data_IF_890010694866
#
_entry.id   IF_890010694866
#
_cell.length_a   1.000
_cell.length_b   1.000
_cell.length_c   1.000
_cell.angle_alpha   90.00
_cell.angle_beta   90.00
_cell.angle_gamma   90.00
#
_symmetry.space_group_name_H-M   'P 1'
#
loop_
_entity.id
_entity.type
_entity.pdbx_description
1 polymer ?
#
# COMPACT_ATOMS: atom_id res chain seq x y z
N UNK A 1 -40.14 -15.14 38.89
CA UNK A 1 -38.81 -15.54 37.95
C UNK A 1 -38.34 -14.52 36.81
N UNK A 2 -38.03 -12.94 37.67
CA UNK A 2 -37.56 -11.44 36.74
C UNK A 2 -36.32 -11.51 36.85
N UNK A 3 -35.31 -12.02 37.74
CA UNK A 3 -34.12 -11.39 38.52
C UNK A 3 -33.08 -11.63 36.86
N UNK A 4 -33.10 -13.50 35.85
CA UNK A 4 -32.04 -13.36 35.18
C UNK A 4 -31.81 -13.02 34.11
N UNK A 5 -32.71 -12.17 34.11
CA UNK A 5 -33.02 -11.13 32.57
C UNK A 5 -32.40 -9.91 32.43
N UNK A 6 -32.63 -9.45 33.65
CA UNK A 6 -32.04 -8.29 33.45
C UNK A 6 -30.02 -8.15 34.28
N UNK A 7 -30.06 -9.18 35.06
CA UNK A 7 -28.49 -9.99 34.99
C UNK A 7 -28.11 -10.22 33.43
N UNK A 8 -28.32 -10.67 32.66
CA UNK A 8 -28.26 -10.98 31.25
C UNK A 8 -28.07 -9.80 30.57
N UNK A 9 -28.99 -8.69 30.11
CA UNK A 9 -28.89 -7.72 29.66
C UNK A 9 -27.28 -6.59 30.30
N UNK A 10 -27.49 -7.06 31.75
CA UNK A 10 -26.22 -6.11 32.00
C UNK A 10 -24.78 -6.42 31.96
N UNK A 11 -24.78 -7.89 32.18
CA UNK A 11 -23.63 -8.84 31.47
C UNK A 11 -23.35 -8.39 29.91
N UNK A 12 -24.05 -8.47 29.35
CA UNK A 12 -23.78 -8.22 27.53
C UNK A 12 -22.94 -6.68 27.64
N UNK A 13 -23.92 -6.01 28.42
CA UNK A 13 -23.75 -4.55 27.94
C UNK A 13 -21.97 -4.09 28.81
N UNK A 14 -21.76 -5.08 29.86
CA UNK A 14 -20.26 -4.68 30.22
C UNK A 14 -19.64 -5.43 29.67
N UNK A 15 -19.74 -6.27 29.09
CA UNK A 15 -18.99 -6.99 27.83
C UNK A 15 -18.70 -6.60 26.66
N UNK A 16 -19.74 -5.51 26.10
CA UNK A 16 -19.75 -5.00 24.98
C UNK A 16 -18.38 -3.50 25.01
N UNK A 17 -18.89 -2.89 26.09
CA UNK A 17 -18.38 -1.87 26.84
C UNK A 17 -16.92 -1.88 27.15
N UNK A 18 -16.53 -3.39 27.24
CA UNK A 18 -15.30 -3.90 27.45
C UNK A 18 -14.11 -3.99 26.38
N UNK A 19 -15.19 -4.59 25.43
CA UNK A 19 -14.39 -4.82 23.79
C UNK A 19 -14.47 -3.44 23.39
N UNK A 20 -15.49 -2.35 23.43
CA UNK A 20 -15.42 -1.25 23.14
C UNK A 20 -14.16 -0.38 23.33
N UNK A 21 -13.86 -0.51 24.76
CA UNK A 21 -12.68 0.07 25.69
C UNK A 21 -11.37 -0.22 24.64
N UNK A 22 -11.24 -1.44 24.65
CA UNK A 22 -9.76 -2.43 24.30
C UNK A 22 -9.62 -1.58 23.14
N UNK A 23 -11.03 -1.79 22.13
CA UNK A 23 -10.71 -1.03 20.65
C UNK A 23 -10.08 0.41 20.29
N UNK A 24 -10.98 0.94 21.34
CA UNK A 24 -10.17 2.55 21.51
C UNK A 24 -9.32 2.58 21.99
N UNK A 25 -8.59 2.12 23.18
CA UNK A 25 -7.09 1.72 23.43
C UNK A 25 -6.48 1.29 22.42
N UNK A 26 -6.49 0.34 21.24
CA UNK A 26 -5.16 -0.44 20.61
C UNK A 26 -5.25 0.89 19.53
N UNK A 27 -6.45 1.93 18.88
CA UNK A 27 -6.35 3.00 18.56
C UNK A 27 -5.36 3.84 18.68
N UNK A 28 -5.76 4.67 20.01
CA UNK A 28 -4.95 5.21 20.67
C UNK A 28 -3.43 5.15 20.72
N UNK A 29 -2.91 3.46 20.90
CA UNK A 29 -2.02 3.49 21.38
C UNK A 29 -0.83 3.18 20.10
N UNK A 30 -2.31 3.00 19.04
CA UNK A 30 -1.14 3.01 17.03
C UNK A 30 -0.72 4.49 16.81
N UNK A 31 -1.58 5.42 17.48
CA UNK A 31 -1.16 6.83 17.19
C UNK A 31 0.05 7.31 17.70
N UNK A 32 -0.07 7.28 19.32
CA UNK A 32 0.84 7.56 20.07
C UNK A 32 2.49 6.94 19.77
N UNK A 33 1.80 5.65 19.04
CA UNK A 33 3.48 5.16 18.74
C UNK A 33 3.90 5.97 17.33
N UNK A 34 2.93 6.44 16.44
CA UNK A 34 3.27 7.03 14.90
C UNK A 34 3.86 8.21 15.47
N UNK A 35 2.70 8.86 16.27
CA UNK A 35 3.91 10.14 16.71
C UNK A 35 5.34 10.32 17.74
N UNK A 36 5.53 9.15 18.66
CA UNK A 36 6.87 9.01 19.00
C UNK A 36 8.19 8.48 18.05
N UNK A 37 7.30 8.08 16.80
CA UNK A 37 8.13 7.54 16.19
C UNK A 37 8.88 8.46 14.78
N UNK A 38 7.65 9.95 14.60
CA UNK A 38 7.80 11.04 13.80
C UNK A 38 8.87 11.79 15.18
N UNK A 39 8.75 12.21 16.24
CA UNK A 39 9.56 12.95 17.41
C UNK A 39 10.84 12.33 16.96
N UNK A 40 11.30 11.32 16.75
CA UNK A 40 12.56 10.51 16.98
C UNK A 40 13.09 10.68 15.71
N UNK A 41 12.61 10.44 14.50
CA UNK A 41 13.19 11.04 13.67
C UNK A 41 13.05 12.89 13.04
N UNK A 42 13.22 13.63 13.69
CA UNK A 42 13.94 14.98 13.53
C UNK A 42 14.90 15.17 13.62
N UNK A 43 15.46 14.66 12.96
CA UNK A 43 17.37 14.88 12.39
C UNK A 43 17.39 14.58 10.70
N UNK A 44 17.37 15.98 10.36
CA UNK A 44 17.46 16.63 8.97
C UNK A 44 17.35 14.91 8.50
N UNK A 45 16.59 15.31 7.20
CA UNK A 45 15.89 14.40 6.72
C UNK A 45 16.57 14.96 5.18
N UNK A 46 17.44 14.33 4.58
CA UNK A 46 17.90 14.50 3.36
C UNK A 46 16.62 13.96 2.55
N UNK A 47 16.30 14.74 2.10
CA UNK A 47 14.93 14.71 1.17
C UNK A 47 14.52 13.38 0.85
N UNK A 48 13.11 13.04 1.90
CA UNK A 48 12.92 11.45 1.80
C UNK A 48 12.47 11.92 0.21
N UNK A 49 13.35 10.79 -0.63
CA UNK A 49 12.61 10.72 -2.13
C UNK A 49 11.23 10.20 -2.71
N UNK A 50 10.57 11.21 -2.91
CA UNK A 50 8.78 10.77 -3.24
C UNK A 50 8.99 9.60 -3.70
N UNK A 51 8.42 8.60 -3.49
CA UNK A 51 8.30 7.51 -4.49
C UNK A 51 7.41 7.94 -5.85
N UNK A 52 7.32 7.45 -6.54
CA UNK A 52 6.98 7.72 -8.06
C UNK A 52 6.18 6.49 -8.45
N UNK A 53 4.82 6.31 -8.65
CA UNK A 53 4.24 5.32 -9.19
C UNK A 53 3.85 5.23 -11.28
N UNK A 54 4.34 4.64 -11.56
CA UNK A 54 4.12 5.44 -13.45
C UNK A 54 3.35 4.53 -13.84
N UNK A 55 2.64 3.22 -13.36
CA UNK A 55 1.19 2.15 -13.85
C UNK A 55 2.02 0.80 -13.92
N UNK A 56 3.65 0.73 -13.82
CA UNK A 56 3.82 -0.46 -14.28
C UNK A 56 3.32 -1.68 -12.70
N UNK A 57 2.79 -2.57 -13.29
CA UNK A 57 2.18 -3.39 -11.90
C UNK A 57 3.49 -4.10 -11.28
N UNK A 58 4.49 -4.57 -11.66
CA UNK A 58 5.49 -5.04 -11.24
C UNK A 58 6.12 -3.80 -10.11
N UNK A 59 6.36 -3.11 -10.38
CA UNK A 59 6.62 -1.78 -9.20
C UNK A 59 6.01 -1.07 -8.65
N UNK A 60 4.29 -1.99 -8.26
CA UNK A 60 3.21 -1.67 -7.14
C UNK A 60 3.52 -2.12 -6.24
N UNK A 61 4.07 -3.04 -5.74
CA UNK A 61 4.18 -3.86 -4.51
C UNK A 61 5.40 -2.92 -3.82
N UNK A 62 6.53 -2.35 -4.31
CA UNK A 62 7.43 -1.52 -3.90
C UNK A 62 6.98 -0.14 -4.00
N UNK A 63 6.18 0.37 -4.76
CA UNK A 63 6.09 1.29 -4.38
C UNK A 63 4.79 1.64 -2.95
N UNK A 64 4.27 0.85 -2.89
CA UNK A 64 3.42 0.22 -1.91
C UNK A 64 3.78 0.53 -0.17
N UNK A 65 4.93 -0.19 -0.46
CA UNK A 65 5.77 -0.53 0.39
C UNK A 65 6.93 0.91 0.82
N UNK A 66 7.39 1.60 -0.29
CA UNK A 66 8.15 2.45 0.27
C UNK A 66 7.20 3.91 0.67
N UNK A 67 5.92 4.07 -0.42
CA UNK A 67 4.87 4.99 0.37
C UNK A 67 4.71 4.66 2.46
N UNK A 68 4.36 3.78 2.24
CA UNK A 68 3.90 3.30 3.84
C UNK A 68 5.51 3.22 4.93
N UNK A 69 6.53 2.90 4.51
CA UNK A 69 7.82 2.50 5.45
C UNK A 69 8.27 4.20 5.07
N UNK A 70 8.50 5.20 4.42
CA UNK A 70 9.24 6.19 4.10
C UNK A 70 8.20 7.76 4.01
N UNK A 71 6.85 7.53 3.61
CA UNK A 71 6.38 8.78 3.46
C UNK A 71 5.40 8.80 4.28
N UNK A 72 4.62 7.60 4.72
CA UNK A 72 3.84 7.43 6.01
C UNK A 72 3.92 7.84 7.57
N UNK A 73 5.62 7.62 7.97
CA UNK A 73 6.13 8.09 9.06
C UNK A 73 6.69 9.65 9.08
N UNK A 74 6.52 9.91 7.99
CA UNK A 74 6.76 11.53 7.99
C UNK A 74 6.11 12.46 7.70
N UNK A 75 4.47 12.32 7.22
CA UNK A 75 3.77 13.24 7.13
C UNK A 75 2.70 12.94 8.28
N UNK A 76 1.90 13.92 8.11
CA UNK A 76 0.27 13.71 8.75
C UNK A 76 -0.94 12.93 7.70
N UNK A 77 -1.29 12.31 8.69
CA UNK A 77 -2.50 11.29 8.27
C UNK A 77 -3.48 11.85 7.28
N UNK A 78 -4.21 13.24 7.72
CA UNK A 78 -4.83 14.06 7.11
C UNK A 78 -4.19 14.23 5.95
N UNK A 79 -3.12 14.51 5.31
CA UNK A 79 -2.22 14.54 4.23
C UNK A 79 -1.93 13.71 2.95
N UNK A 80 -2.30 12.48 4.00
CA UNK A 80 -1.80 11.39 3.17
C UNK A 80 -2.75 10.99 2.02
N UNK A 81 -3.74 11.23 1.92
CA UNK A 81 -4.50 11.21 0.70
C UNK A 81 -3.78 12.10 -0.85
N UNK A 82 -3.52 13.45 -0.47
CA UNK A 82 -3.00 14.39 -1.24
C UNK A 82 -1.77 14.14 -1.22
N UNK A 83 -1.00 13.29 -0.92
CA UNK A 83 0.80 13.23 -0.60
C UNK A 83 0.28 11.57 -1.92
N UNK A 84 -0.34 10.99 -1.72
CA UNK A 84 -0.41 9.91 -2.26
C UNK A 84 -1.01 10.40 -4.31
N UNK A 85 -1.73 11.45 -4.12
CA UNK A 85 -1.99 11.75 -5.50
C UNK A 85 -0.60 12.14 -6.08
N UNK A 86 0.16 12.82 -5.00
CA UNK A 86 1.27 13.50 -6.19
C UNK A 86 2.34 12.57 -6.47
N UNK A 87 2.03 11.13 -5.21
CA UNK A 87 3.21 10.26 -5.99
C UNK A 87 2.68 8.87 -6.84
N UNK A 88 1.57 9.83 -7.78
CA UNK A 88 1.04 8.90 -8.72
C UNK A 88 1.42 9.65 -10.24
N UNK A 89 1.46 8.95 -11.60
CA UNK A 89 1.33 9.63 -12.40
C UNK A 89 0.12 9.91 -13.18
N UNK A 90 0.06 10.39 -13.89
CA UNK A 90 -1.06 10.58 -14.77
C UNK A 90 -2.27 9.63 -14.92
N UNK A 91 -2.07 8.14 -15.16
CA UNK A 91 -2.92 7.38 -15.43
C UNK A 91 -3.79 6.74 -13.79
N UNK A 92 -2.48 6.27 -13.05
CA UNK A 92 -2.43 5.78 -11.61
C UNK A 92 -3.53 7.10 -10.61
N UNK A 93 -3.45 8.06 -11.12
CA UNK A 93 -3.79 9.32 -10.78
C UNK A 93 -5.29 9.25 -10.70
N UNK A 94 -5.94 9.00 -12.42
CA UNK A 94 -6.69 8.90 -12.62
C UNK A 94 -7.70 7.86 -12.25
N UNK A 95 -7.20 6.67 -11.70
CA UNK A 95 -8.08 5.88 -11.12
C UNK A 95 -8.38 6.10 -9.57
N UNK A 96 -8.37 6.86 -8.77
CA UNK A 96 -8.03 7.28 -7.52
C UNK A 96 -8.98 8.99 -7.99
N UNK A 97 -9.08 9.44 -8.94
CA UNK A 97 -9.58 11.14 -8.45
C UNK A 97 -10.83 10.85 -8.05
N UNK A 98 -12.03 10.23 -8.57
CA UNK A 98 -12.94 10.56 -7.87
C UNK A 98 -13.27 9.74 -6.32
N UNK A 99 -12.32 9.39 -5.98
CA UNK A 99 -11.95 9.15 -3.99
C UNK A 99 -12.01 9.97 -3.28
N UNK A 100 -12.70 10.67 -2.75
CA UNK A 100 -12.38 11.54 -1.88
C UNK A 100 -11.19 11.34 -0.87
N UNK A 101 -10.62 12.28 0.32
CA UNK A 101 -9.78 11.99 1.48
C UNK A 101 -9.74 11.10 1.62
N UNK A 102 -10.00 9.58 1.30
CA UNK A 102 -10.13 8.30 1.75
C UNK A 102 -8.87 7.48 1.10
N UNK A 103 -7.50 7.57 2.30
CA UNK A 103 -6.52 7.07 1.90
C UNK A 103 -6.74 5.28 1.96
N UNK A 104 -7.48 4.73 2.43
CA UNK A 104 -7.78 3.53 2.77
C UNK A 104 -8.56 2.62 1.15
N UNK A 105 -9.46 3.27 0.80
CA UNK A 105 -10.26 3.64 -0.26
C UNK A 105 -9.35 3.99 -1.81
N UNK A 106 -8.64 4.56 -1.84
CA UNK A 106 -7.60 4.97 -3.18
C UNK A 106 -7.00 3.59 -3.13
N UNK A 107 -5.85 3.22 -1.83
CA UNK A 107 -5.35 2.03 -2.16
C UNK A 107 -5.93 0.72 -2.36
N UNK A 108 -7.30 0.52 -1.91
CA UNK A 108 -8.13 -0.40 -2.80
C UNK A 108 -8.16 -0.54 -3.86
N UNK A 109 -8.76 0.93 -4.35
CA UNK A 109 -8.88 1.12 -5.78
C UNK A 109 -7.53 0.59 -6.35
N UNK A 110 -6.48 1.38 -6.23
CA UNK A 110 -4.99 0.99 -6.97
C UNK A 110 -4.78 -0.55 -7.00
N UNK A 111 -5.22 -1.51 -5.45
CA UNK A 111 -4.93 -2.79 -5.58
C UNK A 111 -5.76 -3.76 -6.50
N UNK A 112 -6.78 -3.00 -6.35
CA UNK A 112 -8.08 -4.03 -7.60
C UNK A 112 -7.45 -3.15 -9.16
N UNK A 113 -6.89 -2.59 -9.54
CA UNK A 113 -6.52 -2.00 -10.52
C UNK A 113 -5.05 -2.64 -11.21
N UNK A 114 -3.85 -2.78 -10.44
CA UNK A 114 -2.48 -3.19 -10.53
C UNK A 114 -2.30 -4.55 -9.29
N UNK A 115 -3.01 -5.33 -9.33
CA UNK A 115 -3.07 -6.53 -8.35
C UNK A 115 -1.71 -7.04 -8.22
N UNK A 116 -1.15 -7.39 -7.44
CA UNK A 116 0.30 -7.80 -7.50
C UNK A 116 0.21 -8.89 -8.08
N UNK A 117 -0.73 -10.08 -7.66
CA UNK A 117 -0.81 -11.78 -8.14
C UNK A 117 -0.82 -11.54 -9.72
N UNK A 118 -0.75 -10.76 -10.15
CA UNK A 118 -0.93 -10.66 -11.83
C UNK A 118 0.72 -10.60 -12.10
N UNK A 119 1.52 -10.21 -11.12
CA UNK A 119 3.02 -9.85 -11.82
C UNK A 119 3.41 -11.52 -12.72
N UNK A 120 3.05 -12.47 -11.79
CA UNK A 120 3.83 -13.69 -12.92
C UNK A 120 3.31 -13.81 -14.01
N UNK A 121 1.49 -13.32 -14.10
CA UNK A 121 1.41 -13.69 -15.76
C UNK A 121 2.14 -12.11 -16.78
N UNK A 122 2.75 -11.05 -16.25
CA UNK A 122 3.41 -10.03 -16.60
C UNK A 122 4.49 -10.20 -17.34
N UNK A 123 5.54 -11.26 -15.99
CA UNK A 123 6.77 -11.61 -17.12
C UNK A 123 6.24 -12.68 -17.46
N UNK A 124 5.14 -13.93 -17.32
CA UNK A 124 5.55 -15.02 -17.97
C UNK A 124 5.07 -14.31 -19.70
N UNK A 125 4.08 -13.22 -19.92
CA UNK A 125 3.65 -12.80 -21.42
C UNK A 125 4.93 -12.62 -21.89
N UNK A 126 5.77 -11.29 -21.08
CA UNK A 126 6.92 -10.55 -21.31
C UNK A 126 8.08 -11.71 -22.16
N UNK A 127 8.25 -13.14 -21.25
CA UNK A 127 9.43 -13.82 -21.72
C UNK A 127 8.54 -14.91 -23.03
N UNK A 128 7.38 -15.05 -23.18
CA UNK A 128 6.71 -15.36 -24.51
C UNK A 128 7.00 -14.32 -25.70
N UNK A 129 6.45 -13.25 -25.49
CA UNK A 129 6.93 -12.31 -26.40
C UNK A 129 8.15 -12.22 -27.17
N UNK A 130 9.35 -12.13 -25.97
CA UNK A 130 10.58 -11.91 -26.44
C UNK A 130 11.35 -13.40 -26.80
N UNK A 131 10.60 -14.73 -26.75
CA UNK A 131 11.38 -15.78 -26.59
C UNK A 131 11.38 -15.87 -28.28
N UNK A 132 10.95 -15.70 -29.39
CA UNK A 132 10.92 -15.82 -30.57
C UNK A 132 12.16 -15.12 -31.15
N UNK A 133 13.54 -15.48 -31.14
CA UNK A 133 14.62 -15.22 -30.82
C UNK A 133 15.37 -16.06 -32.28
N UNK A 134 15.84 -14.98 -33.20
CA UNK A 134 16.26 -15.70 -34.21
C UNK A 134 18.12 -15.63 -34.36
N UNK A 135 18.94 -16.15 -34.85
CA UNK A 135 19.95 -16.10 -34.92
C UNK A 135 20.79 -14.93 -35.67
N UNK A 136 21.63 -14.23 -34.49
CA UNK A 136 21.89 -12.40 -34.88
C UNK A 136 21.14 -11.66 -34.48
N UNK A 137 19.83 -11.88 -33.83
CA UNK A 137 19.32 -10.84 -32.81
C UNK A 137 19.34 -10.24 -31.86
N UNK A 138 20.77 -10.21 -31.85
CA UNK A 138 21.72 -10.22 -30.04
C UNK A 138 20.79 -9.09 -29.45
N UNK A 139 20.19 -7.97 -28.94
CA UNK A 139 19.37 -6.97 -28.73
C UNK A 139 18.30 -8.11 -27.95
N UNK A 140 17.26 -8.63 -28.64
CA UNK A 140 16.23 -9.49 -28.19
C UNK A 140 16.86 -10.59 -27.38
N UNK A 141 17.93 -10.92 -26.96
CA UNK A 141 18.25 -11.64 -26.37
C UNK A 141 18.82 -10.99 -25.03
N UNK A 142 19.64 -9.91 -24.95
CA UNK A 142 19.58 -9.05 -23.74
C UNK A 142 18.42 -8.65 -23.48
N UNK A 143 17.07 -8.19 -23.90
CA UNK A 143 15.85 -8.13 -23.50
C UNK A 143 15.66 -9.51 -22.87
N UNK A 144 15.51 -10.50 -23.32
CA UNK A 144 14.98 -11.68 -22.46
C UNK A 144 15.57 -11.72 -21.23
N UNK A 145 16.90 -11.62 -21.62
CA UNK A 145 17.81 -11.73 -20.22
C UNK A 145 17.17 -10.86 -18.88
N UNK A 146 17.16 -9.37 -19.36
CA UNK A 146 16.82 -8.06 -18.35
C UNK A 146 15.42 -8.63 -18.07
N UNK A 147 14.71 -8.93 -18.88
CA UNK A 147 13.07 -9.31 -18.63
C UNK A 147 13.16 -10.80 -17.23
N UNK A 148 13.66 -11.41 -17.51
CA UNK A 148 14.21 -12.51 -16.40
C UNK A 148 14.59 -12.06 -14.76
N UNK A 149 15.99 -11.41 -15.34
CA UNK A 149 16.96 -10.89 -14.14
C UNK A 149 15.57 -9.57 -13.56
N UNK A 150 14.74 -9.15 -14.18
CA UNK A 150 14.50 -7.98 -13.04
C UNK A 150 12.99 -9.19 -13.18
N UNK A 151 12.06 -10.37 -13.54
CA UNK A 151 11.53 -10.62 -12.34
C UNK A 151 11.82 -11.53 -11.38
N UNK A 152 13.05 -11.89 -11.52
CA UNK A 152 14.04 -12.31 -10.07
C UNK A 152 13.79 -11.78 -8.99
N UNK A 153 14.16 -10.21 -9.09
CA UNK A 153 14.07 -8.99 -8.33
C UNK A 153 12.64 -8.91 -7.78
N UNK A 154 11.45 -8.85 -8.39
CA UNK A 154 10.30 -8.34 -8.36
C UNK A 154 10.17 -9.52 -7.25
#
# INVERSE_FOLDING_TARGET
>A
MQNTRSEWIRNVHAHYNEISAKKIESFIAKNIDHDNVRKQNLLQPDKVKMPLFTRRIRDYPRFKMDFEKQVMLTINIESAPYILRSCLSKEPADVVKSIDDDLEAMWKRLHEKYDPTKVVDVIMNAIQITRNIRDGENNRRVELINVVEDGYRD
#
